data_IF_912360052369
#
_entry.id   IF_912360052369
#
_cell.length_a   1.000
_cell.length_b   1.000
_cell.length_c   1.000
_cell.angle_alpha   90.00
_cell.angle_beta   90.00
_cell.angle_gamma   90.00
#
_symmetry.space_group_name_H-M   'P 1'
#
loop_
_entity.id
_entity.type
_entity.pdbx_description
1 polymer ?
#
# COMPACT_ATOMS: atom_id res chain seq x y z
N UNK A 1 9.28 10.61 14.44
CA UNK A 1 10.08 9.59 16.48
C UNK A 1 8.40 9.33 16.75
N UNK A 2 8.50 8.52 17.24
CA UNK A 2 6.81 7.69 18.04
C UNK A 2 7.05 8.53 19.89
N UNK A 3 5.91 8.58 20.39
CA UNK A 3 5.95 8.83 21.94
C UNK A 3 6.19 7.38 22.28
N UNK A 4 6.53 7.75 23.87
CA UNK A 4 6.48 6.17 24.82
C UNK A 4 5.67 5.76 24.77
N UNK A 5 4.35 5.91 25.37
CA UNK A 5 3.21 5.24 24.85
C UNK A 5 2.55 4.93 23.69
N UNK A 6 3.19 5.34 22.50
CA UNK A 6 2.72 4.61 21.35
C UNK A 6 3.63 3.47 21.60
N UNK A 7 4.86 2.97 21.90
CA UNK A 7 5.70 2.10 21.63
C UNK A 7 4.66 0.63 22.00
N UNK A 8 4.05 0.49 23.12
CA UNK A 8 2.79 -0.85 23.23
C UNK A 8 2.22 -0.76 22.26
N UNK A 9 1.24 -0.03 21.51
CA UNK A 9 0.98 -0.08 20.71
C UNK A 9 1.25 -0.63 19.23
N UNK A 10 2.07 -0.15 18.77
CA UNK A 10 3.00 -0.14 17.86
C UNK A 10 3.29 -1.79 17.69
N UNK A 11 4.20 -2.09 18.67
CA UNK A 11 4.25 -3.48 18.85
C UNK A 11 3.79 -4.48 19.04
N UNK A 12 2.21 -3.93 19.63
CA UNK A 12 1.40 -5.54 19.49
C UNK A 12 0.88 -5.27 18.38
N UNK A 13 0.69 -4.11 17.69
CA UNK A 13 -0.16 -4.09 16.02
C UNK A 13 1.08 -4.75 15.20
N UNK A 14 2.52 -4.78 15.55
CA UNK A 14 3.50 -6.11 14.70
C UNK A 14 3.23 -7.49 15.18
N UNK A 15 2.79 -7.58 15.97
CA UNK A 15 2.77 -8.97 16.64
C UNK A 15 4.07 -9.51 17.12
N UNK A 16 4.66 -8.65 17.79
CA UNK A 16 6.26 -8.43 18.71
C UNK A 16 5.31 -8.51 19.96
N UNK A 17 6.64 -9.56 21.11
CA UNK A 17 6.63 -9.54 22.21
C UNK A 17 7.29 -8.42 22.53
N UNK A 18 7.44 -8.46 23.90
CA UNK A 18 8.30 -7.71 24.81
C UNK A 18 9.89 -7.99 24.47
N UNK A 19 9.94 -9.37 24.61
CA UNK A 19 11.48 -10.03 24.75
C UNK A 19 11.87 -10.07 23.25
N UNK A 20 11.26 -9.90 22.05
CA UNK A 20 11.64 -9.96 20.87
C UNK A 20 12.17 -8.26 20.41
N UNK A 21 11.07 -7.14 20.78
CA UNK A 21 11.52 -6.66 20.71
C UNK A 21 12.28 -5.92 21.55
N UNK A 22 12.83 -6.11 22.85
CA UNK A 22 14.14 -6.46 23.81
C UNK A 22 15.53 -6.40 22.43
N UNK A 23 15.17 -8.14 22.03
CA UNK A 23 16.43 -8.44 21.17
C UNK A 23 16.72 -7.84 19.96
N UNK A 24 15.63 -7.35 19.31
CA UNK A 24 15.79 -6.37 17.78
C UNK A 24 16.27 -5.32 18.69
N UNK A 25 16.12 -4.06 19.39
CA UNK A 25 15.94 -3.05 19.66
C UNK A 25 17.98 -3.00 20.60
N UNK A 26 18.03 -4.43 20.79
CA UNK A 26 19.53 -3.95 21.96
C UNK A 26 18.82 -3.67 22.75
N UNK A 27 17.90 -3.41 23.50
CA UNK A 27 17.10 -3.18 25.16
C UNK A 27 16.75 -4.28 25.67
N UNK A 28 17.04 -4.01 27.10
CA UNK A 28 16.86 -5.42 28.28
C UNK A 28 14.78 -5.03 28.18
N UNK A 29 14.40 -6.11 27.92
CA UNK A 29 13.18 -6.88 28.22
C UNK A 29 12.36 -5.69 29.97
N UNK A 30 13.17 -5.46 29.92
CA UNK A 30 12.92 -4.75 31.51
C UNK A 30 12.47 -3.37 31.45
N UNK A 31 13.80 -2.83 30.63
CA UNK A 31 13.36 -1.33 29.96
C UNK A 31 12.22 -1.44 29.45
N UNK A 32 11.36 -1.97 28.66
CA UNK A 32 10.85 -1.26 27.62
C UNK A 32 9.33 -2.20 28.42
N UNK A 33 9.26 -3.25 29.54
CA UNK A 33 8.27 -3.02 30.33
C UNK A 33 8.04 -2.04 31.07
N UNK A 34 9.09 -1.44 31.90
CA UNK A 34 8.42 0.14 32.70
C UNK A 34 8.24 0.85 31.99
N UNK A 35 8.77 1.14 30.50
CA UNK A 35 8.70 1.94 29.77
C UNK A 35 6.84 2.23 29.10
N UNK A 36 6.52 0.48 28.58
CA UNK A 36 4.86 0.55 28.26
C UNK A 36 4.32 1.02 29.34
N UNK A 37 4.59 0.24 31.08
CA UNK A 37 3.51 0.82 31.84
C UNK A 37 3.78 2.71 32.18
N UNK A 38 4.34 3.35 31.70
CA UNK A 38 4.61 4.59 31.87
C UNK A 38 5.81 4.85 33.56
N UNK A 39 5.78 3.66 33.78
CA UNK A 39 7.37 3.87 34.99
C UNK A 39 8.67 4.99 34.85
N UNK A 40 9.14 5.02 33.58
CA UNK A 40 10.33 5.70 32.95
C UNK A 40 9.69 6.53 32.53
N UNK A 41 10.95 7.24 32.02
CA UNK A 41 11.54 8.31 31.00
C UNK A 41 12.72 7.56 30.28
N UNK A 42 12.10 7.32 29.48
CA UNK A 42 13.46 7.09 28.25
C UNK A 42 14.20 8.02 27.67
N UNK A 43 15.77 7.45 27.58
CA UNK A 43 16.28 8.31 26.74
C UNK A 43 16.21 8.86 25.55
N UNK A 44 16.30 9.53 24.53
CA UNK A 44 16.14 9.56 23.11
C UNK A 44 16.72 8.86 22.62
N UNK A 45 18.06 8.18 22.55
CA UNK A 45 18.93 7.09 22.08
C UNK A 45 17.77 5.63 22.60
N UNK A 46 17.17 5.13 23.39
CA UNK A 46 16.27 4.21 23.37
C UNK A 46 15.51 4.96 22.43
N UNK A 47 14.75 6.00 22.78
CA UNK A 47 13.34 5.68 21.65
C UNK A 47 13.95 5.69 20.27
N UNK A 48 15.10 6.17 19.88
CA UNK A 48 15.63 6.03 18.52
C UNK A 48 16.07 4.90 18.06
N UNK A 49 16.24 4.02 18.76
CA UNK A 49 16.09 2.40 18.81
C UNK A 49 15.26 1.95 18.70
N UNK A 50 14.35 1.76 19.61
CA UNK A 50 12.77 1.70 19.64
C UNK A 50 11.87 1.64 18.31
N UNK A 51 12.04 2.88 17.80
CA UNK A 51 11.45 3.59 16.62
C UNK A 51 11.84 3.17 15.67
N UNK A 52 13.32 3.19 15.00
CA UNK A 52 14.24 2.11 14.16
C UNK A 52 13.75 0.68 13.98
N UNK A 53 14.00 0.35 15.04
CA UNK A 53 13.33 -1.55 15.18
C UNK A 53 11.78 -1.66 14.65
N UNK A 54 11.44 -0.90 15.56
CA UNK A 54 9.50 -1.30 14.69
C UNK A 54 9.07 -0.43 13.62
N UNK A 55 9.68 0.62 13.10
CA UNK A 55 9.81 1.10 11.62
C UNK A 55 10.39 -0.16 10.56
N UNK A 56 11.40 -0.92 11.03
CA UNK A 56 11.58 -1.88 10.10
C UNK A 56 11.29 -3.05 10.57
N UNK A 57 10.35 -3.53 11.65
CA UNK A 57 9.52 -4.81 11.79
C UNK A 57 8.09 -4.64 11.17
N UNK A 58 8.07 -3.16 11.00
CA UNK A 58 6.23 -3.04 10.15
C UNK A 58 7.22 -3.09 8.36
N UNK A 59 8.25 -3.03 7.73
CA UNK A 59 8.41 -3.24 6.84
C UNK A 59 8.91 -4.48 6.12
N UNK A 60 9.40 -5.41 7.18
CA UNK A 60 9.27 -6.75 6.93
C UNK A 60 8.09 -7.75 6.37
N UNK A 61 6.44 -6.99 6.62
CA UNK A 61 5.42 -7.93 6.40
C UNK A 61 4.97 -6.86 5.12
N UNK A 62 5.52 -6.08 4.99
CA UNK A 62 4.65 -5.21 3.46
C UNK A 62 5.23 -6.08 2.04
N UNK A 63 4.50 -6.64 1.99
CA UNK A 63 4.33 -7.09 0.17
C UNK A 63 3.19 -6.78 -0.89
N UNK A 64 3.89 -6.85 -1.91
CA UNK A 64 2.79 -5.98 -3.13
C UNK A 64 1.33 -6.06 -2.59
N UNK A 65 1.08 -7.50 -2.39
CA UNK A 65 -0.86 -7.36 -1.79
C UNK A 65 -1.22 -7.05 -0.77
N UNK A 66 -0.14 -6.67 0.23
CA UNK A 66 -0.94 -5.26 1.02
C UNK A 66 -1.25 -3.92 0.77
N UNK A 67 -0.60 -3.34 0.15
CA UNK A 67 -1.04 -2.54 -1.13
C UNK A 67 -2.46 -2.59 -2.03
N UNK A 68 -2.70 -3.24 -2.80
CA UNK A 68 -3.84 -3.68 -3.45
C UNK A 68 -5.00 -3.74 -2.70
N UNK A 69 -5.82 -2.72 -3.02
CA UNK A 69 -6.87 -1.53 -2.13
C UNK A 69 -8.22 -2.17 -2.93
N UNK A 70 -8.02 -2.71 -4.28
CA UNK A 70 -9.39 -3.19 -4.76
C UNK A 70 -9.09 -4.12 -6.35
N UNK A 71 -9.35 -5.38 -6.38
CA UNK A 71 -9.19 -5.88 -7.74
C UNK A 71 -9.38 -5.04 -8.66
N UNK A 72 -8.86 -4.57 -9.69
CA UNK A 72 -8.59 -3.47 -10.60
C UNK A 72 -9.71 -3.61 -11.56
N UNK A 73 -10.64 -3.05 -12.00
CA UNK A 73 -12.21 -3.55 -12.76
C UNK A 73 -10.89 -3.23 -14.43
N UNK A 74 -11.49 -3.95 -15.22
CA UNK A 74 -10.98 -4.41 -16.50
C UNK A 74 -12.19 -4.03 -17.30
N UNK A 75 -11.86 -3.75 -19.17
CA UNK A 75 -12.39 -3.60 -20.26
C UNK A 75 -11.80 -4.66 -21.34
N UNK A 76 -12.43 -4.93 -22.46
CA UNK A 76 -12.58 -6.09 -23.29
C UNK A 76 -12.01 -4.92 -25.02
N UNK A 77 -11.17 -5.34 -25.34
CA UNK A 77 -10.85 -4.62 -26.87
C UNK A 77 -12.05 -4.17 -27.73
N UNK A 78 -13.20 -5.21 -27.54
CA UNK A 78 -14.19 -4.57 -28.53
C UNK A 78 -14.95 -3.83 -27.26
N UNK A 79 -14.94 -3.18 -26.43
CA UNK A 79 -15.85 -2.27 -25.61
C UNK A 79 -15.58 -0.73 -26.49
N UNK A 80 -16.97 0.17 -26.33
CA UNK A 80 -16.69 1.39 -26.53
C UNK A 80 -15.92 2.41 -25.79
N UNK A 81 -15.27 2.96 -26.59
CA UNK A 81 -14.36 3.95 -25.32
C UNK A 81 -15.33 5.20 -24.50
N UNK A 82 -16.55 5.34 -24.62
CA UNK A 82 -17.58 6.06 -23.63
C UNK A 82 -17.87 4.92 -22.64
N UNK A 83 -18.00 4.03 -22.71
CA UNK A 83 -18.28 2.98 -21.73
C UNK A 83 -17.08 2.96 -20.45
N UNK A 84 -15.75 2.87 -21.07
CA UNK A 84 -14.66 2.83 -20.49
C UNK A 84 -14.50 4.05 -19.58
N UNK A 85 -14.60 5.11 -20.19
CA UNK A 85 -14.70 6.61 -19.57
C UNK A 85 -16.08 6.38 -18.32
N UNK A 86 -17.08 6.00 -18.79
CA UNK A 86 -18.08 6.38 -17.49
C UNK A 86 -17.85 5.26 -16.54
N UNK A 87 -16.96 4.34 -16.87
CA UNK A 87 -16.56 3.24 -15.95
C UNK A 87 -15.22 4.03 -14.83
N UNK A 88 -14.30 4.35 -15.68
CA UNK A 88 -12.78 5.12 -15.37
C UNK A 88 -13.74 6.56 -14.15
N UNK A 89 -14.91 6.81 -14.93
CA UNK A 89 -14.76 8.38 -14.13
C UNK A 89 -15.76 7.85 -12.78
N UNK A 90 -16.58 6.73 -13.10
CA UNK A 90 -17.42 6.49 -11.45
C UNK A 90 -16.68 5.65 -10.52
N UNK A 91 -15.30 5.28 -10.59
CA UNK A 91 -15.10 4.75 -9.94
C UNK A 91 -13.46 5.70 -9.53
N UNK A 92 -13.18 6.46 -10.13
CA UNK A 92 -11.84 7.31 -10.11
C UNK A 92 -10.64 6.68 -10.57
N UNK A 93 -10.90 5.79 -11.83
CA UNK A 93 -9.69 5.02 -12.12
C UNK A 93 -9.31 6.09 -13.37
N UNK A 94 -8.07 6.14 -13.49
CA UNK A 94 -7.43 6.86 -14.57
C UNK A 94 -6.42 5.82 -15.57
N UNK A 95 -6.39 4.78 -15.14
CA UNK A 95 -6.00 3.44 -15.87
C UNK A 95 -7.04 2.33 -15.74
N UNK A 96 -6.91 1.66 -17.06
CA UNK A 96 -7.92 -0.06 -16.87
C UNK A 96 -7.09 -1.02 -18.00
N UNK A 97 -7.17 -2.23 -17.23
CA UNK A 97 -6.29 -3.18 -17.60
C UNK A 97 -6.98 -3.74 -18.88
N UNK A 98 -6.76 -4.14 -20.16
CA UNK A 98 -7.50 -4.73 -21.02
C UNK A 98 -7.28 -6.23 -21.05
N UNK A 99 -8.31 -6.83 -21.11
CA UNK A 99 -8.91 -8.79 -20.92
C UNK A 99 -9.23 -9.06 -21.76
N UNK A 100 -8.26 -10.08 -22.47
CA UNK A 100 -9.64 -10.92 -23.59
C UNK A 100 -8.93 -12.39 -23.36
N UNK A 101 -9.72 -13.26 -23.39
CA UNK A 101 -9.42 -14.68 -23.31
C UNK A 101 -9.06 -14.85 -21.71
N UNK A 102 -9.18 -14.50 -20.93
CA UNK A 102 -9.19 -14.41 -19.34
C UNK A 102 -7.32 -13.98 -19.12
N UNK A 103 -6.59 -13.09 -19.99
CA UNK A 103 -5.48 -12.63 -20.78
C UNK A 103 -5.54 -11.50 -20.25
N UNK A 104 -4.39 -10.27 -19.93
CA UNK A 104 -4.61 -9.63 -19.86
C UNK A 104 -3.88 -9.25 -21.22
N UNK A 105 -4.51 -8.17 -22.12
CA UNK A 105 -4.06 -8.43 -23.45
C UNK A 105 -3.21 -6.77 -23.88
N UNK A 106 -3.48 -5.80 -22.97
CA UNK A 106 -3.20 -4.41 -22.88
C UNK A 106 -4.03 -3.52 -21.48
N UNK A 107 -3.31 -2.31 -21.83
CA UNK A 107 -3.53 -1.24 -21.02
C UNK A 107 -4.50 -0.34 -21.77
N UNK A 108 -5.24 0.69 -21.18
CA UNK A 108 -5.70 2.05 -21.79
C UNK A 108 -5.67 3.13 -20.58
N UNK A 109 -5.37 4.33 -20.87
CA UNK A 109 -4.96 4.67 -20.04
C UNK A 109 -5.94 6.43 -20.57
N UNK A 110 -6.37 7.25 -19.58
CA UNK A 110 -7.14 8.69 -19.66
C UNK A 110 -6.20 9.34 -20.80
N UNK A 111 -4.63 9.20 -21.22
CA UNK A 111 -3.99 9.90 -22.34
C UNK A 111 -4.20 8.98 -23.63
N UNK A 112 -4.55 7.64 -23.72
CA UNK A 112 -4.70 7.19 -24.87
C UNK A 112 -5.84 6.76 -25.20
N UNK A 113 -7.44 7.40 -24.28
CA UNK A 113 -8.47 7.83 -24.83
C UNK A 113 -8.66 9.06 -25.00
N UNK A 114 -7.80 10.40 -24.52
CA UNK A 114 -7.84 11.29 -25.14
C UNK A 114 -7.74 11.65 -26.84
N UNK A 115 -6.33 10.79 -26.71
CA UNK A 115 -5.52 10.71 -28.02
C UNK A 115 -6.61 9.92 -29.28
N UNK A 116 -6.96 9.18 -28.85
CA UNK A 116 -8.26 8.39 -29.72
C UNK A 116 -9.10 8.80 -29.57
N UNK A 117 -10.09 9.56 -29.10
CA UNK A 117 -11.25 10.04 -28.97
C UNK A 117 -10.76 11.60 -30.63
N UNK A 118 -9.68 12.17 -30.20
CA UNK A 118 -9.05 13.18 -31.34
C UNK A 118 -9.13 13.01 -32.74
N UNK A 119 -8.63 11.28 -32.84
CA UNK A 119 -8.84 10.45 -33.90
C UNK A 119 -9.82 9.91 -34.63
N UNK A 120 -11.14 10.53 -33.73
CA UNK A 120 -12.04 9.86 -33.93
C UNK A 120 -12.34 8.15 -33.79
N UNK A 121 -11.19 7.52 -33.21
CA UNK A 121 -11.69 6.28 -32.69
C UNK A 121 -12.63 5.95 -31.84
N UNK A 122 -13.32 4.66 -31.99
CA UNK A 122 -14.16 4.55 -31.13
C UNK A 122 -14.82 3.02 -29.92
N UNK A 123 -13.27 2.33 -30.64
CA UNK A 123 -12.82 1.27 -29.69
C UNK A 123 -12.21 1.30 -28.90
N UNK A 124 -11.80 0.41 -27.87
CA UNK A 124 -10.46 0.01 -27.14
C UNK A 124 -9.34 -0.52 -27.69
N UNK A 125 -9.83 -1.56 -28.99
CA UNK A 125 -8.78 -2.13 -29.30
C UNK A 125 -7.75 -1.09 -30.82
N UNK A 126 -8.25 -0.17 -30.81
CA UNK A 126 -7.75 1.17 -31.52
C UNK A 126 -7.23 2.11 -30.77
N UNK A 127 -7.10 2.16 -29.60
CA UNK A 127 -6.50 3.09 -28.30
C UNK A 127 -5.06 2.41 -27.52
N UNK A 128 -5.55 0.98 -27.13
CA UNK A 128 -5.07 0.27 -26.10
C UNK A 128 -3.50 0.02 -26.49
N UNK A 129 -2.79 -0.03 -25.44
CA UNK A 129 -1.17 -0.34 -25.60
C UNK A 129 -0.98 -1.81 -25.28
#
# INVERSE_FOLDING_TARGET
MISPEEVAIRRRKLGLTQTKLAKESGISQSLIAKLERGLINPSYATMQALDATLSQASRSGLTAKSFVKRQPLDCKPGDKIQAVIDVMSKYHFSQMPVVFGGNIVGLITEQEIFTGLREGKKYVKEVMR
#
